data_IF_844608619331
#
_entry.id   IF_844608619331
#
_cell.length_a   1.000
_cell.length_b   1.000
_cell.length_c   1.000
_cell.angle_alpha   90.00
_cell.angle_beta   90.00
_cell.angle_gamma   90.00
#
_symmetry.space_group_name_H-M   'P 1'
#
loop_
_entity.id
_entity.type
_entity.pdbx_description
1 polymer ?
#
# COMPACT_ATOMS: atom_id res chain seq x y z
N UNK A 1 55.13 22.57 -0.62
CA UNK A 1 53.72 22.39 -0.67
C UNK A 1 52.91 21.32 -0.88
N UNK A 2 53.75 20.06 -0.79
CA UNK A 2 53.48 18.34 -1.03
C UNK A 2 53.53 18.04 0.43
N UNK A 3 54.20 18.44 1.29
CA UNK A 3 54.15 17.79 2.51
C UNK A 3 53.10 17.95 3.39
N UNK A 4 52.21 19.37 3.60
CA UNK A 4 50.91 19.35 4.01
C UNK A 4 50.45 18.25 3.74
N UNK A 5 50.35 18.24 1.80
CA UNK A 5 49.24 17.26 1.56
C UNK A 5 49.40 15.60 2.26
N UNK A 6 50.58 15.70 2.08
CA UNK A 6 51.16 13.76 2.74
C UNK A 6 51.05 13.80 3.94
N UNK A 7 50.97 14.93 5.00
CA UNK A 7 50.71 14.79 6.75
C UNK A 7 49.22 14.51 6.87
N UNK A 8 48.57 15.55 5.45
CA UNK A 8 46.79 14.82 5.84
C UNK A 8 46.49 13.85 5.32
N UNK A 9 47.54 12.92 4.59
CA UNK A 9 47.25 12.05 3.47
C UNK A 9 47.39 10.38 4.79
N UNK A 10 48.35 10.74 5.60
CA UNK A 10 49.03 10.04 6.31
C UNK A 10 48.36 9.46 8.09
N UNK A 11 47.90 11.37 8.65
CA UNK A 11 46.92 11.04 9.53
C UNK A 11 45.57 10.87 9.61
N UNK A 12 44.97 10.92 7.96
CA UNK A 12 43.72 10.40 7.63
C UNK A 12 44.11 8.91 7.47
N UNK A 13 44.69 8.03 6.68
CA UNK A 13 45.34 6.48 7.30
C UNK A 13 45.52 5.92 8.85
N UNK A 14 45.72 6.83 9.18
CA UNK A 14 45.48 6.44 10.62
C UNK A 14 44.80 5.95 11.54
N UNK A 15 43.63 7.47 11.00
CA UNK A 15 42.47 7.23 11.63
C UNK A 15 41.75 6.09 10.62
N UNK A 16 41.71 5.76 10.17
CA UNK A 16 40.77 4.54 9.27
C UNK A 16 41.84 2.87 9.88
N UNK A 17 42.98 3.06 9.97
CA UNK A 17 43.54 2.26 10.95
C UNK A 17 43.05 1.88 12.23
N UNK A 18 42.98 3.04 13.13
CA UNK A 18 42.33 3.69 14.26
C UNK A 18 40.69 2.66 14.76
N UNK A 19 40.03 2.67 13.64
CA UNK A 19 39.17 2.62 13.59
C UNK A 19 38.54 1.16 13.38
N UNK A 20 39.30 0.17 12.20
CA UNK A 20 39.39 -0.82 12.17
C UNK A 20 39.62 -1.74 12.97
N UNK A 21 41.04 -1.39 13.60
CA UNK A 21 41.22 -2.24 14.68
C UNK A 21 40.50 -2.31 16.36
N UNK A 22 39.67 -0.96 16.14
CA UNK A 22 38.41 -0.92 17.09
C UNK A 22 37.42 -1.86 16.66
N UNK A 23 37.03 -2.33 16.01
CA UNK A 23 36.15 -2.85 14.86
C UNK A 23 36.36 -4.46 15.25
N UNK A 24 37.85 -4.35 15.18
CA UNK A 24 38.42 -6.22 15.65
C UNK A 24 38.47 -6.44 16.87
N UNK A 25 38.73 -5.34 18.26
CA UNK A 25 38.37 -5.69 19.43
C UNK A 25 36.89 -5.94 19.79
N UNK A 26 35.97 -5.48 19.13
CA UNK A 26 34.43 -5.50 19.32
C UNK A 26 33.51 -7.50 19.21
N UNK A 27 34.45 -7.96 18.41
CA UNK A 27 34.21 -9.59 18.45
C UNK A 27 34.89 -10.29 18.42
N UNK A 28 34.78 -11.24 19.88
CA UNK A 28 35.38 -12.06 20.24
C UNK A 28 35.27 -12.70 21.63
N UNK A 29 34.06 -13.03 21.98
CA UNK A 29 34.01 -13.98 23.49
C UNK A 29 33.18 -15.00 23.00
N UNK A 30 33.79 -15.75 22.78
CA UNK A 30 33.68 -17.55 23.81
C UNK A 30 34.05 -18.33 23.17
N UNK A 31 34.50 -19.56 24.14
CA UNK A 31 35.26 -20.56 24.29
C UNK A 31 34.26 -21.63 24.24
N UNK A 32 34.59 -23.25 24.24
CA UNK A 32 35.82 -23.64 24.30
C UNK A 32 35.25 -25.13 23.28
N UNK A 33 36.42 -26.06 23.32
CA UNK A 33 36.43 -28.07 23.48
C UNK A 33 35.50 -28.48 22.81
N UNK A 34 36.27 -29.29 21.39
CA UNK A 34 36.47 -30.81 22.05
C UNK A 34 35.37 -31.52 21.19
N UNK A 35 35.68 -32.85 20.34
CA UNK A 35 36.86 -33.99 20.35
C UNK A 35 36.55 -34.38 18.67
N UNK A 36 37.67 -35.53 18.30
CA UNK A 36 37.41 -35.94 17.18
C UNK A 36 37.53 -37.38 16.93
N UNK A 37 36.60 -37.85 15.83
CA UNK A 37 37.43 -39.15 14.74
C UNK A 37 37.55 -39.04 13.51
N UNK A 38 38.33 -39.86 13.03
CA UNK A 38 38.06 -40.73 11.51
C UNK A 38 37.14 -40.58 10.88
N UNK A 39 36.63 -41.05 9.36
CA UNK A 39 37.36 -40.65 7.90
C UNK A 39 36.38 -40.01 6.60
N UNK A 40 36.66 -39.93 5.64
CA UNK A 40 37.59 -40.47 4.68
C UNK A 40 37.87 -39.42 2.88
N UNK A 41 38.79 -40.22 2.00
CA UNK A 41 38.38 -39.41 0.78
C UNK A 41 37.73 -40.03 -0.53
N UNK A 42 37.62 -39.05 -1.28
CA UNK A 42 37.07 -39.45 -3.08
C UNK A 42 36.97 -38.21 -3.36
N UNK A 43 38.39 -38.07 -5.00
CA UNK A 43 38.43 -37.48 -5.74
C UNK A 43 37.07 -37.52 -7.00
N UNK A 44 37.02 -36.04 -7.72
CA UNK A 44 37.86 -35.09 -8.37
C UNK A 44 36.79 -33.89 -9.34
N UNK A 45 37.22 -33.84 -10.55
CA UNK A 45 37.68 -32.47 -10.67
C UNK A 45 36.43 -31.68 -12.11
N UNK A 46 36.66 -30.24 -11.62
CA UNK A 46 35.42 -29.81 -12.63
C UNK A 46 36.16 -29.00 -13.69
N UNK A 47 35.61 -28.69 -15.06
CA UNK A 47 36.34 -27.96 -15.97
C UNK A 47 35.31 -26.82 -15.89
N UNK A 48 36.15 -25.24 -16.42
CA UNK A 48 36.09 -24.13 -16.79
C UNK A 48 36.20 -23.96 -18.14
N UNK A 49 35.32 -22.69 -18.06
CA UNK A 49 35.24 -21.63 -19.55
C UNK A 49 35.52 -20.23 -19.09
N UNK A 50 36.19 -19.55 -19.98
CA UNK A 50 36.36 -18.48 -20.42
C UNK A 50 35.44 -16.99 -19.40
N UNK A 51 36.15 -16.50 -18.73
CA UNK A 51 36.43 -14.95 -18.11
C UNK A 51 36.51 -14.18 -19.11
N UNK A 52 35.45 -13.35 -19.89
CA UNK A 52 36.13 -12.41 -21.07
C UNK A 52 35.71 -10.60 -19.97
N UNK A 53 36.49 -9.92 -20.10
CA UNK A 53 36.33 -8.25 -19.58
C UNK A 53 35.98 -7.84 -20.87
N UNK A 54 34.96 -6.91 -20.73
CA UNK A 54 34.80 -5.37 -21.12
C UNK A 54 35.10 -4.14 -20.77
N UNK A 55 35.97 -3.23 -20.89
CA UNK A 55 36.55 -1.94 -20.20
C UNK A 55 35.31 -0.80 -19.75
N UNK A 56 35.69 -0.05 -19.17
CA UNK A 56 34.91 1.51 -19.42
C UNK A 56 34.42 2.31 -20.01
N UNK A 57 32.92 2.48 -20.29
CA UNK A 57 32.99 3.73 -21.09
C UNK A 57 31.90 4.72 -20.02
N UNK A 58 32.29 5.15 -19.08
CA UNK A 58 30.99 5.63 -18.42
C UNK A 58 31.03 7.36 -18.54
N UNK A 59 29.96 7.54 -19.94
CA UNK A 59 29.63 8.87 -20.21
C UNK A 59 27.87 8.77 -20.78
N UNK A 60 27.19 9.46 -20.12
CA UNK A 60 27.36 10.50 -19.33
C UNK A 60 25.74 11.07 -18.87
N UNK A 61 25.07 10.39 -17.82
CA UNK A 61 23.50 10.36 -17.25
C UNK A 61 22.54 12.10 -17.57
N UNK A 62 24.16 12.56 -16.93
CA UNK A 62 23.81 14.04 -15.83
C UNK A 62 23.02 14.73 -17.32
N UNK A 63 24.42 14.77 -18.45
CA UNK A 63 24.27 15.33 -19.51
C UNK A 63 22.90 15.13 -20.62
N UNK A 64 22.42 14.10 -20.34
CA UNK A 64 21.03 13.60 -20.96
C UNK A 64 19.85 14.28 -20.28
N UNK A 65 20.48 14.60 -18.70
CA UNK A 65 18.98 14.98 -18.22
C UNK A 65 19.10 16.33 -18.75
N UNK A 66 20.59 17.28 -18.41
CA UNK A 66 21.09 18.66 -18.92
C UNK A 66 19.96 19.04 -20.30
N UNK A 67 20.27 18.36 -21.16
CA UNK A 67 19.59 18.13 -22.44
C UNK A 67 18.19 18.36 -22.54
N UNK A 68 17.46 17.14 -22.11
CA UNK A 68 16.24 17.23 -21.88
C UNK A 68 15.80 18.75 -21.10
N UNK A 69 16.39 19.59 -20.15
CA UNK A 69 15.76 20.63 -19.04
C UNK A 69 15.93 21.53 -19.71
N UNK A 70 17.21 21.69 -20.85
CA UNK A 70 17.01 23.11 -21.54
C UNK A 70 16.03 22.79 -22.75
N UNK A 71 15.30 21.68 -23.17
CA UNK A 71 14.33 21.59 -24.47
C UNK A 71 13.45 22.07 -23.78
N UNK A 72 12.88 21.82 -22.76
CA UNK A 72 11.71 22.23 -21.74
C UNK A 72 11.67 23.69 -21.72
N UNK A 73 12.84 24.06 -21.52
CA UNK A 73 13.29 25.74 -21.23
C UNK A 73 13.73 26.52 -22.65
N UNK A 74 12.96 26.13 -23.38
CA UNK A 74 13.07 26.98 -24.67
C UNK A 74 11.24 26.90 -25.35
N UNK A 75 10.44 25.99 -24.79
CA UNK A 75 9.30 25.66 -25.20
C UNK A 75 8.58 26.62 -24.64
N UNK A 76 9.31 27.10 -23.51
CA UNK A 76 8.42 28.05 -22.18
C UNK A 76 8.79 29.58 -22.61
N UNK A 77 9.40 29.44 -23.84
CA UNK A 77 9.74 30.92 -23.39
C UNK A 77 8.99 31.67 -24.72
N UNK A 78 8.53 31.32 -25.78
CA UNK A 78 7.90 31.80 -26.88
C UNK A 78 6.29 32.17 -26.58
N UNK A 79 5.71 31.67 -25.05
CA UNK A 79 4.67 31.74 -25.41
C UNK A 79 4.28 32.89 -23.82
N UNK A 80 4.87 34.39 -24.69
CA UNK A 80 4.46 35.48 -23.90
C UNK A 80 4.31 37.04 -24.23
N UNK A 81 3.19 36.76 -25.26
CA UNK A 81 2.45 38.65 -26.02
C UNK A 81 1.19 38.43 -25.46
N UNK A 82 1.15 39.25 -24.48
CA UNK A 82 -0.27 40.06 -24.23
C UNK A 82 -0.98 40.44 -25.05
N UNK A 83 -2.81 40.38 -25.17
CA UNK A 83 -3.53 41.58 -25.72
C UNK A 83 -4.67 41.12 -25.35
N UNK A 84 -5.85 41.64 -24.13
CA UNK A 84 -7.25 41.78 -23.90
C UNK A 84 -8.43 41.19 -25.10
N UNK A 85 -9.67 41.07 -24.34
CA UNK A 85 -10.60 40.36 -24.47
C UNK A 85 -11.16 41.23 -24.88
N UNK A 86 -12.86 40.57 -25.02
CA UNK A 86 -13.56 39.88 -24.77
C UNK A 86 -14.62 39.20 -25.44
N UNK A 87 -15.48 37.85 -25.24
CA UNK A 87 -16.75 37.03 -25.50
C UNK A 87 -16.20 35.46 -26.49
N UNK A 88 -17.02 34.69 -25.74
CA UNK A 88 -17.12 33.38 -25.95
C UNK A 88 -16.93 32.75 -25.16
N UNK A 89 -17.36 31.19 -24.96
CA UNK A 89 -17.60 30.54 -23.47
C UNK A 89 -17.05 28.97 -23.99
N UNK A 90 -16.24 28.79 -23.03
CA UNK A 90 -16.68 27.61 -22.24
C UNK A 90 -15.15 26.94 -20.97
N UNK A 91 -14.90 26.54 -20.12
CA UNK A 91 -14.23 26.62 -18.95
C UNK A 91 -14.06 25.08 -18.69
N UNK A 92 -12.16 24.62 -19.22
CA UNK A 92 -12.13 23.62 -18.57
C UNK A 92 -11.55 23.70 -17.54
N UNK A 93 -11.87 23.27 -15.96
CA UNK A 93 -11.26 23.34 -14.44
C UNK A 93 -10.01 22.75 -14.35
N UNK A 94 -9.25 23.12 -14.47
CA UNK A 94 -8.41 22.97 -13.25
C UNK A 94 -8.02 21.43 -12.48
N UNK A 95 -6.87 20.90 -13.01
CA UNK A 95 -6.27 19.59 -12.71
C UNK A 95 -5.23 20.35 -11.63
N UNK A 96 -5.62 21.46 -10.62
CA UNK A 96 -4.71 21.90 -9.33
C UNK A 96 -5.00 20.79 -8.22
N UNK A 97 -4.19 20.52 -7.24
CA UNK A 97 -4.25 20.01 -5.97
C UNK A 97 -5.08 20.50 -5.14
N UNK A 98 -6.05 20.28 -4.15
CA UNK A 98 -6.80 21.17 -3.15
C UNK A 98 -6.34 21.76 -2.14
N UNK A 99 -5.89 23.01 -2.19
CA UNK A 99 -4.85 23.38 -0.66
C UNK A 99 -5.58 22.80 0.54
N UNK A 100 -4.42 22.74 1.16
CA UNK A 100 -4.59 22.19 2.66
C UNK A 100 -5.03 23.78 3.19
N UNK A 101 -6.29 23.48 4.15
CA UNK A 101 -6.43 24.17 5.20
C UNK A 101 -5.61 24.30 6.12
N UNK A 102 -5.01 25.36 6.04
CA UNK A 102 -4.06 25.96 7.16
C UNK A 102 -5.07 27.34 8.65
N UNK A 103 -4.63 26.75 9.60
CA UNK A 103 -5.47 28.04 10.70
C UNK A 103 -4.57 28.95 10.62
N UNK A 104 -5.15 30.14 11.58
CA UNK A 104 -3.97 31.38 11.25
C UNK A 104 -3.02 31.43 11.96
N UNK A 105 -2.93 30.41 12.81
CA UNK A 105 -1.98 29.90 13.57
C UNK A 105 -0.35 29.31 13.19
N UNK A 106 -0.58 28.66 11.36
CA UNK A 106 -0.35 28.11 10.31
C UNK A 106 -0.13 26.52 10.68
N UNK A 107 -0.56 25.84 11.53
CA UNK A 107 -1.21 24.55 11.67
C UNK A 107 -2.54 23.99 10.94
N UNK A 108 -2.21 22.77 10.67
CA UNK A 108 -3.40 22.18 9.68
C UNK A 108 -5.14 22.46 10.39
N UNK A 109 -5.69 22.60 9.98
CA UNK A 109 -7.44 22.83 10.48
C UNK A 109 -8.12 21.45 9.74
N UNK A 110 -7.90 20.32 11.18
CA UNK A 110 -8.87 19.02 11.20
C UNK A 110 -10.19 19.86 11.05
N UNK A 111 -10.78 20.51 11.22
CA UNK A 111 -11.97 20.54 10.72
C UNK A 111 -12.49 21.07 9.53
N UNK A 112 -11.54 21.85 9.09
CA UNK A 112 -11.65 22.24 7.77
C UNK A 112 -11.41 21.26 6.74
N UNK A 113 -10.56 20.27 7.31
CA UNK A 113 -9.92 19.04 6.62
C UNK A 113 -11.08 18.03 6.11
N UNK A 114 -12.02 17.69 7.81
CA UNK A 114 -13.02 16.94 7.78
C UNK A 114 -14.18 17.45 7.37
N UNK A 115 -14.39 18.90 6.36
CA UNK A 115 -16.04 19.08 6.09
C UNK A 115 -15.49 19.53 4.87
N UNK A 116 -13.97 19.69 4.18
CA UNK A 116 -13.76 19.36 2.39
C UNK A 116 -13.58 18.32 2.00
N UNK A 117 -13.73 17.28 3.04
CA UNK A 117 -14.21 15.69 2.78
C UNK A 117 -12.69 15.10 2.91
N UNK A 118 -11.57 15.48 2.88
CA UNK A 118 -10.06 15.21 2.58
C UNK A 118 -10.11 13.84 4.03
N UNK A 119 -10.56 14.10 4.80
CA UNK A 119 -10.53 12.80 6.06
C UNK A 119 -11.98 11.94 5.88
N UNK A 120 -11.47 10.23 5.13
CA UNK A 120 -13.01 9.38 5.05
C UNK A 120 -13.84 9.39 6.61
N UNK A 121 -14.96 9.97 6.46
CA UNK A 121 -15.67 9.45 7.88
C UNK A 121 -16.56 8.31 7.85
N UNK A 122 -15.70 7.54 9.15
CA UNK A 122 -16.25 6.32 9.46
C UNK A 122 -18.37 6.34 9.43
N UNK A 123 -18.76 6.09 8.60
CA UNK A 123 -20.12 5.59 8.44
C UNK A 123 -20.60 4.81 9.51
N UNK A 124 -21.51 5.30 10.39
CA UNK A 124 -22.46 4.56 11.21
C UNK A 124 -23.76 4.58 11.28
N UNK A 125 -24.17 3.72 11.46
CA UNK A 125 -25.67 3.54 10.93
C UNK A 125 -26.92 5.12 10.90
N UNK A 126 -26.58 5.97 12.31
CA UNK A 126 -27.46 7.02 12.70
C UNK A 126 -26.55 8.37 11.88
N UNK A 127 -25.30 8.18 10.93
CA UNK A 127 -24.89 9.60 10.41
C UNK A 127 -25.52 9.90 9.35
N UNK A 128 -26.48 8.78 8.35
CA UNK A 128 -27.28 9.22 7.29
C UNK A 128 -28.76 9.54 7.61
N UNK A 129 -29.34 9.55 9.46
CA UNK A 129 -30.38 10.43 9.45
C UNK A 129 -30.20 12.00 9.89
N UNK A 130 -29.17 12.05 10.25
CA UNK A 130 -28.45 13.77 10.88
C UNK A 130 -28.01 14.49 9.81
N UNK A 131 -27.77 14.18 8.71
CA UNK A 131 -27.42 14.40 7.41
C UNK A 131 -28.29 14.93 6.57
N UNK A 132 -29.62 14.31 6.47
CA UNK A 132 -31.00 14.69 6.16
C UNK A 132 -31.99 15.98 7.00
N UNK A 133 -31.44 15.44 8.55
CA UNK A 133 -32.26 17.09 9.00
C UNK A 133 -31.50 18.26 8.96
N UNK A 134 -30.10 18.12 8.96
CA UNK A 134 -29.79 19.41 8.69
C UNK A 134 -29.72 19.97 7.15
N UNK A 135 -29.73 19.32 6.21
CA UNK A 135 -30.14 20.18 5.17
C UNK A 135 -31.40 20.89 4.79
N UNK A 136 -32.55 20.33 5.84
CA UNK A 136 -34.24 21.25 5.50
C UNK A 136 -34.38 22.11 6.03
N UNK A 137 -32.89 22.87 6.98
CA UNK A 137 -32.87 24.10 7.63
C UNK A 137 -32.05 25.42 6.53
N UNK A 138 -31.59 24.80 5.55
CA UNK A 138 -30.84 25.99 4.67
C UNK A 138 -31.76 26.10 3.36
N UNK A 139 -32.71 26.32 3.29
CA UNK A 139 -33.77 26.50 2.29
C UNK A 139 -34.99 28.07 2.81
N UNK A 140 -34.01 29.25 2.59
CA UNK A 140 -34.62 30.31 2.48
C UNK A 140 -34.95 30.96 0.51
N UNK A 141 -36.23 31.70 0.57
CA UNK A 141 -36.34 32.09 -0.91
C UNK A 141 -35.38 32.98 -1.17
N UNK A 142 -34.88 33.20 -2.61
CA UNK A 142 -34.09 34.24 -2.96
C UNK A 142 -35.51 35.02 -3.78
N UNK A 143 -35.10 36.59 -4.21
CA UNK A 143 -35.83 37.51 -5.02
C UNK A 143 -34.71 38.61 -6.26
N UNK A 144 -35.84 38.59 -7.25
CA UNK A 144 -35.77 39.65 -8.02
C UNK A 144 -34.48 40.19 -8.80
N UNK A 145 -35.22 40.22 -10.05
CA UNK A 145 -34.26 40.95 -11.09
C UNK A 145 -33.13 40.64 -11.62
N UNK A 146 -32.89 40.87 -12.78
CA UNK A 146 -33.21 41.66 -13.87
C UNK A 146 -32.95 40.96 -15.39
N UNK A 147 -33.57 41.82 -16.84
CA UNK A 147 -33.43 40.93 -17.83
C UNK A 147 -33.02 41.83 -18.89
N UNK A 148 -33.39 41.56 -20.18
CA UNK A 148 -33.34 41.96 -21.63
C UNK A 148 -31.54 41.75 -22.21
N UNK A 149 -32.05 42.03 -24.01
CA UNK A 149 -32.97 41.91 -24.56
C UNK A 149 -32.62 40.75 -25.75
N UNK A 150 -33.30 40.74 -26.54
CA UNK A 150 -33.68 39.68 -28.33
C UNK A 150 -33.75 40.54 -29.41
N UNK A 151 -33.03 40.68 -30.02
CA UNK A 151 -33.16 41.80 -31.58
C UNK A 151 -33.14 40.87 -32.36
N UNK A 152 -34.45 41.26 -33.68
CA UNK A 152 -34.77 40.37 -34.77
C UNK A 152 -34.20 41.04 -35.98
N UNK A 153 -34.21 39.73 -37.06
CA UNK A 153 -33.53 40.13 -38.70
C UNK A 153 -35.08 40.15 -39.29
N UNK A 154 -35.55 40.90 -40.30
CA UNK A 154 -36.54 40.86 -41.08
C UNK A 154 -36.46 40.21 -42.25
N UNK A 155 -37.32 39.88 -42.76
CA UNK A 155 -37.49 38.90 -44.30
C UNK A 155 -37.48 40.25 -45.40
N UNK A 156 -37.08 39.59 -46.06
CA UNK A 156 -37.35 40.74 -47.52
C UNK A 156 -37.19 39.40 -48.74
N UNK A 157 -38.18 39.77 -49.84
CA UNK A 157 -39.09 39.68 -50.54
C UNK A 157 -38.51 38.24 -52.16
N UNK A 158 -39.35 37.18 -51.94
CA UNK A 158 -39.13 36.46 -53.27
C UNK A 158 -39.27 37.25 -54.17
N UNK A 159 -39.01 36.35 -55.70
CA UNK A 159 -39.16 37.20 -56.93
C UNK A 159 -39.37 35.74 -57.73
N UNK A 160 -40.58 36.10 -58.64
CA UNK A 160 -40.96 35.46 -59.47
C UNK A 160 -41.30 33.56 -59.87
N UNK A 161 -42.23 33.78 -59.69
CA UNK A 161 -42.78 32.08 -60.06
C UNK A 161 -42.72 31.89 -61.63
N UNK A 162 -42.67 30.39 -62.61
CA UNK A 162 -42.47 30.28 -63.68
C UNK A 162 -43.60 30.05 -64.51
N UNK A 163 -44.38 30.71 -65.23
CA UNK A 163 -45.86 30.22 -65.94
C UNK A 163 -45.79 29.06 -66.53
N UNK A 164 -47.28 28.32 -66.07
CA UNK A 164 -47.63 27.00 -66.12
C UNK A 164 -47.07 25.98 -67.30
N UNK A 165 -47.70 26.57 -68.57
CA UNK A 165 -47.39 26.49 -70.03
C UNK A 165 -46.07 25.39 -70.01
N UNK A 166 -44.71 25.83 -69.10
CA UNK A 166 -44.02 24.88 -69.41
C UNK A 166 -43.25 24.00 -68.38
N UNK A 167 -44.71 23.82 -67.44
CA UNK A 167 -44.85 22.58 -66.80
C UNK A 167 -45.50 21.26 -67.53
N UNK A 168 -46.49 21.87 -68.06
CA UNK A 168 -47.00 20.60 -68.45
C UNK A 168 -46.12 19.75 -69.55
N UNK A 169 -46.31 18.27 -69.60
CA UNK A 169 -45.56 17.13 -70.41
C UNK A 169 -46.21 17.19 -72.11
N UNK A 170 -47.68 17.81 -71.66
CA UNK A 170 -48.33 17.20 -73.09
C UNK A 170 -48.92 18.48 -74.01
N UNK A 171 -48.13 19.70 -73.84
CA UNK A 171 -47.94 20.85 -74.75
C UNK A 171 -46.38 21.18 -75.11
N UNK A 172 -45.58 20.70 -74.47
CA UNK A 172 -43.99 20.96 -75.21
C UNK A 172 -43.59 20.18 -76.11
N UNK A 173 -43.44 20.66 -77.22
CA UNK A 173 -43.31 20.36 -78.69
C UNK A 173 -41.78 19.64 -78.61
N UNK A 174 -41.11 20.08 -77.95
CA UNK A 174 -39.90 19.49 -77.49
C UNK A 174 -39.39 18.31 -76.36
N UNK A 175 -40.69 17.49 -75.72
CA UNK A 175 -40.64 16.26 -74.89
C UNK A 175 -41.23 14.96 -75.76
N UNK A 176 -40.10 14.60 -75.55
CA UNK A 176 -39.72 13.17 -75.57
C UNK A 176 -40.98 11.53 -74.46
N UNK A 177 -41.52 11.41 -74.56
CA UNK A 177 -42.09 10.48 -74.02
C UNK A 177 -41.26 9.02 -73.58
N UNK A 178 -40.65 8.57 -74.56
CA UNK A 178 -39.65 7.68 -74.67
C UNK A 178 -38.55 8.04 -73.70
N UNK A 179 -38.45 9.17 -72.77
CA UNK A 179 -37.26 9.18 -71.67
C UNK A 179 -38.04 8.76 -70.35
N UNK A 180 -37.81 7.94 -69.10
CA UNK A 180 -38.11 8.01 -67.84
C UNK A 180 -37.49 9.63 -67.21
N UNK A 181 -38.00 10.82 -68.02
CA UNK A 181 -37.06 12.00 -67.14
C UNK A 181 -38.39 12.20 -66.18
N UNK A 182 -38.14 12.41 -65.29
CA UNK A 182 -39.04 12.89 -64.27
C UNK A 182 -39.07 14.67 -64.65
N UNK A 183 -40.11 15.63 -65.42
CA UNK A 183 -40.54 16.73 -65.61
C UNK A 183 -40.44 17.49 -64.40
N UNK A 184 -39.48 18.00 -63.47
CA UNK A 184 -39.79 18.74 -62.48
C UNK A 184 -38.81 19.67 -62.55
N UNK A 185 -38.79 20.72 -62.46
CA UNK A 185 -37.39 22.12 -62.91
C UNK A 185 -36.34 22.21 -61.44
N UNK A 186 -35.70 21.23 -61.58
CA UNK A 186 -35.15 20.90 -59.90
C UNK A 186 -34.16 22.58 -59.73
N UNK A 187 -34.61 22.95 -59.15
CA UNK A 187 -34.64 24.69 -58.53
C UNK A 187 -32.64 24.61 -57.75
N UNK A 188 -31.74 24.63 -58.60
CA UNK A 188 -30.17 24.15 -58.49
C UNK A 188 -29.65 25.64 -58.12
N UNK A 189 -30.09 26.32 -56.99
CA UNK A 189 -29.06 27.16 -56.47
C UNK A 189 -28.18 26.94 -56.53
N UNK A 190 -27.52 28.39 -57.25
CA UNK A 190 -26.22 28.49 -57.35
C UNK A 190 -25.15 28.48 -55.65
N UNK A 191 -23.89 27.75 -55.71
CA UNK A 191 -23.37 27.60 -54.07
C UNK A 191 -22.72 28.94 -54.36
N UNK A 192 -22.62 29.60 -53.55
CA UNK A 192 -21.66 30.66 -53.01
C UNK A 192 -20.38 30.21 -52.52
N UNK A 193 -19.55 30.86 -53.05
CA UNK A 193 -18.13 31.06 -53.49
C UNK A 193 -17.77 30.70 -51.39
N UNK A 194 -17.05 29.74 -50.78
CA UNK A 194 -16.81 29.11 -49.32
C UNK A 194 -15.58 30.09 -48.92
N UNK A 195 -14.58 30.95 -48.88
CA UNK A 195 -13.75 31.59 -49.03
C UNK A 195 -13.06 30.88 -47.44
N UNK A 196 -11.75 30.61 -46.88
CA UNK A 196 -11.10 29.83 -46.27
C UNK A 196 -11.01 30.70 -45.55
N UNK A 197 -11.05 31.12 -44.42
CA UNK A 197 -10.01 32.04 -43.10
C UNK A 197 -8.38 31.85 -43.43
N UNK A 198 -7.69 33.18 -43.63
CA UNK A 198 -6.56 33.34 -43.39
C UNK A 198 -5.31 32.69 -42.13
N UNK A 199 -4.36 31.62 -42.01
CA UNK A 199 -4.47 30.85 -41.34
C UNK A 199 -4.49 29.56 -41.00
N UNK A 200 -6.05 29.18 -41.45
CA UNK A 200 -6.75 27.77 -41.01
C UNK A 200 -5.51 26.49 -41.64
N UNK A 201 -5.18 26.37 -42.71
CA UNK A 201 -4.01 25.52 -43.47
C UNK A 201 -2.65 25.83 -43.08
N UNK A 202 -2.23 26.85 -42.11
CA UNK A 202 -1.38 27.19 -41.51
C UNK A 202 -1.43 26.12 -40.14
N UNK A 203 -2.09 26.27 -39.84
CA UNK A 203 -2.76 25.85 -38.24
C UNK A 203 -2.46 24.72 -38.68
N UNK A 204 -3.45 23.80 -39.49
CA UNK A 204 -3.21 21.99 -40.30
C UNK A 204 -2.01 21.89 -40.20
N UNK A 205 -1.45 22.47 -41.35
CA UNK A 205 0.34 22.05 -41.86
C UNK A 205 1.25 22.07 -39.87
N UNK A 206 0.96 22.90 -38.96
CA UNK A 206 1.66 22.94 -38.01
C UNK A 206 1.16 21.74 -37.21
N UNK A 207 0.23 21.21 -36.91
CA UNK A 207 -0.47 19.81 -36.31
C UNK A 207 -0.24 18.94 -36.76
N UNK A 208 0.06 18.96 -38.02
CA UNK A 208 0.98 17.92 -38.85
C UNK A 208 2.21 17.70 -38.63
N UNK A 209 3.06 18.66 -38.58
CA UNK A 209 4.65 18.66 -38.06
C UNK A 209 4.47 18.43 -36.78
N UNK A 210 3.91 19.04 -35.72
CA UNK A 210 3.68 18.06 -34.53
C UNK A 210 3.52 16.83 -34.11
N UNK A 211 2.89 16.32 -35.00
CA UNK A 211 2.49 14.95 -34.74
C UNK A 211 3.30 13.82 -35.46
N UNK A 212 4.33 14.44 -36.46
CA UNK A 212 5.44 13.52 -37.10
C UNK A 212 6.92 13.80 -36.29
N UNK A 213 6.61 15.13 -35.42
CA UNK A 213 7.71 15.45 -34.47
C UNK A 213 7.50 13.96 -33.38
N UNK A 214 6.37 13.81 -32.57
CA UNK A 214 6.05 12.84 -31.83
C UNK A 214 6.03 11.12 -32.19
N UNK A 215 5.53 11.16 -33.24
CA UNK A 215 5.95 9.77 -34.10
C UNK A 215 7.64 9.75 -34.16
N UNK A 216 8.04 10.42 -34.79
CA UNK A 216 9.32 10.40 -34.66
C UNK A 216 10.47 9.96 -33.39
N UNK A 217 10.14 11.08 -32.50
CA UNK A 217 10.34 10.72 -30.77
C UNK A 217 9.84 9.35 -30.20
N UNK A 218 8.76 8.99 -30.82
CA UNK A 218 8.32 7.47 -30.32
C UNK A 218 9.24 6.06 -31.10
N UNK A 219 9.34 6.74 -31.93
CA UNK A 219 10.24 5.68 -32.96
C UNK A 219 11.39 5.03 -32.41
N UNK A 220 12.47 7.01 -31.96
CA UNK A 220 13.47 7.02 -31.16
C UNK A 220 13.91 6.47 -29.98
N UNK A 221 12.91 6.50 -29.45
CA UNK A 221 12.80 5.82 -28.24
C UNK A 221 12.25 3.94 -28.29
N UNK A 222 11.67 3.83 -29.21
CA UNK A 222 11.62 2.36 -29.46
C UNK A 222 12.79 1.50 -30.13
N UNK A 223 13.68 2.43 -30.57
CA UNK A 223 15.12 2.11 -31.05
C UNK A 223 15.86 2.21 -29.84
N UNK A 224 16.05 3.30 -29.05
CA UNK A 224 17.14 3.50 -28.22
C UNK A 224 16.74 2.52 -26.98
N UNK A 225 15.36 2.14 -26.72
CA UNK A 225 14.78 0.81 -25.69
C UNK A 225 15.44 -0.42 -26.40
N UNK A 226 15.15 -0.68 -28.04
CA UNK A 226 16.17 -1.65 -28.43
C UNK A 226 17.05 -2.09 -28.27
N UNK A 227 18.24 -0.74 -28.80
CA UNK A 227 19.69 -0.87 -29.16
C UNK A 227 20.28 -1.08 -27.12
N UNK A 228 19.56 -0.16 -26.09
CA UNK A 228 20.06 -0.40 -24.74
C UNK A 228 19.77 -1.93 -23.95
N UNK A 229 19.05 -2.99 -25.14
CA UNK A 229 18.51 -4.34 -24.72
C UNK A 229 17.31 -4.49 -23.61
N UNK A 230 16.72 -3.51 -23.77
CA UNK A 230 16.31 -3.59 -22.22
C UNK A 230 14.51 -4.10 -22.55
N UNK A 231 14.44 -4.76 -23.93
CA UNK A 231 13.23 -5.38 -24.31
C UNK A 231 13.31 -7.16 -23.89
N UNK A 232 14.53 -7.19 -22.89
CA UNK A 232 14.58 -8.61 -22.48
C UNK A 232 13.80 -8.78 -20.85
N UNK A 233 13.33 -8.19 -19.92
CA UNK A 233 13.17 -7.66 -19.29
C UNK A 233 11.22 -7.89 -18.96
N UNK A 234 10.26 -7.07 -20.12
CA UNK A 234 9.38 -8.05 -20.40
C UNK A 234 9.61 -9.13 -21.13
N UNK A 235 10.20 -10.01 -21.75
CA UNK A 235 10.04 -11.34 -21.80
C UNK A 235 10.42 -12.69 -21.00
N UNK A 236 11.30 -12.10 -20.18
CA UNK A 236 11.24 -12.52 -19.08
C UNK A 236 10.30 -13.41 -18.33
N UNK A 237 9.32 -12.44 -17.85
CA UNK A 237 8.42 -12.33 -16.99
C UNK A 237 7.00 -13.03 -17.91
N UNK A 238 7.03 -13.41 -19.07
CA UNK A 238 5.94 -13.73 -20.31
C UNK A 238 6.69 -15.21 -20.52
N UNK A 239 7.54 -15.19 -20.64
CA UNK A 239 8.26 -16.98 -20.65
C UNK A 239 8.08 -17.42 -19.60
N UNK A 240 8.09 -17.25 -17.91
CA UNK A 240 7.16 -17.94 -16.94
C UNK A 240 5.54 -18.12 -17.02
N UNK A 241 5.03 -17.59 -17.69
CA UNK A 241 3.67 -17.52 -18.16
C UNK A 241 2.80 -18.49 -19.22
N UNK A 242 3.99 -18.37 -20.23
CA UNK A 242 3.93 -19.41 -21.36
C UNK A 242 3.77 -21.08 -20.98
N UNK A 243 3.00 -21.48 -21.05
CA UNK A 243 2.87 -22.81 -20.96
C UNK A 243 3.59 -23.15 -21.91
N UNK A 244 4.08 -24.46 -21.40
CA UNK A 244 4.36 -25.54 -22.83
C UNK A 244 3.49 -26.13 -23.52
N UNK A 245 3.19 -26.51 -24.51
CA UNK A 245 1.65 -27.74 -25.21
C UNK A 245 2.01 -28.77 -24.55
N UNK A 246 0.57 -28.61 -24.29
CA UNK A 246 0.42 -30.25 -23.37
C UNK A 246 1.19 -31.59 -24.15
N UNK A 247 1.37 -32.35 -23.15
CA UNK A 247 1.89 -33.95 -23.69
C UNK A 247 0.85 -34.71 -24.85
N UNK A 248 1.08 -35.31 -25.80
CA UNK A 248 -0.52 -35.86 -26.26
C UNK A 248 -0.90 -36.69 -25.42
N UNK A 249 -0.32 -37.11 -24.57
CA UNK A 249 -1.34 -38.54 -24.08
C UNK A 249 -1.08 -37.93 -22.12
N UNK A 250 -2.28 -38.25 -21.37
CA UNK A 250 -1.60 -37.65 -20.07
C UNK A 250 -1.05 -39.12 -19.19
N UNK A 251 -0.13 -38.51 -18.16
CA UNK A 251 1.16 -39.24 -17.62
C UNK A 251 0.37 -40.52 -17.07
N UNK A 252 -1.08 -39.91 -16.37
CA UNK A 252 -1.54 -41.23 -15.88
C UNK A 252 -2.03 -42.46 -16.76
N UNK A 253 -2.63 -41.77 -17.91
CA UNK A 253 -3.18 -42.49 -19.40
C UNK A 253 -1.75 -43.53 -19.44
N UNK A 254 -0.60 -42.78 -19.44
CA UNK A 254 1.20 -43.51 -20.22
C UNK A 254 1.17 -44.75 -19.95
N UNK A 255 0.87 -45.08 -18.72
CA UNK A 255 0.86 -47.18 -18.53
C UNK A 255 -0.13 -47.59 -19.38
N UNK A 256 -1.51 -47.47 -19.39
CA UNK A 256 -1.94 -48.57 -20.16
C UNK A 256 -2.14 -48.30 -21.72
N UNK A 257 -1.41 -47.23 -22.09
CA UNK A 257 -1.63 -46.98 -23.64
C UNK A 257 -0.28 -47.76 -24.06
N UNK A 258 0.21 -48.99 -25.28
CA UNK A 258 0.75 -49.29 -25.51
C UNK A 258 1.76 -48.48 -26.51
N UNK A 259 1.17 -47.54 -27.16
CA UNK A 259 1.86 -46.82 -28.41
C UNK A 259 1.87 -45.43 -27.53
N UNK A 260 1.60 -45.05 -26.57
CA UNK A 260 1.50 -44.03 -25.77
C UNK A 260 0.74 -42.71 -26.49
N UNK A 261 -0.25 -42.70 -27.33
CA UNK A 261 -1.08 -42.25 -28.34
C UNK A 261 -2.51 -42.26 -28.36
N UNK A 262 -3.90 -41.55 -28.02
CA UNK A 262 -5.40 -42.12 -28.08
C UNK A 262 -5.61 -42.82 -29.07
N UNK A 263 -4.92 -42.37 -30.63
CA UNK A 263 -5.36 -42.79 -32.03
C UNK A 263 -5.68 -44.08 -31.87
N UNK A 264 -5.54 -44.80 -30.67
CA UNK A 264 -5.41 -46.61 -30.79
C UNK A 264 -7.41 -46.94 -30.43
N UNK A 265 -7.67 -46.19 -29.40
CA UNK A 265 -9.20 -46.44 -28.34
C UNK A 265 -10.04 -46.87 -29.23
N UNK A 266 -10.23 -46.81 -30.60
CA UNK A 266 -11.71 -47.45 -31.24
C UNK A 266 -10.88 -48.84 -31.42
N UNK A 267 -9.92 -49.14 -31.91
CA UNK A 267 -9.15 -50.43 -32.74
C UNK A 267 -8.27 -51.29 -31.81
N UNK A 268 -8.18 -50.97 -30.28
CA UNK A 268 -7.13 -51.61 -29.87
C UNK A 268 -8.19 -53.08 -29.06
N UNK A 269 -7.51 -54.74 -29.22
CA UNK A 269 -7.95 -55.96 -28.94
C UNK A 269 -7.56 -55.53 -26.92
N UNK A 270 -8.14 -54.99 -26.08
CA UNK A 270 -8.19 -55.11 -24.83
C UNK A 270 -7.62 -56.36 -23.82
N UNK A 271 -5.97 -56.38 -24.47
CA UNK A 271 -5.53 -57.23 -23.63
C UNK A 271 -5.41 -57.40 -22.07
N UNK A 272 -6.35 -57.84 -21.66
CA UNK A 272 -6.55 -58.10 -20.25
C UNK A 272 -4.94 -58.30 -19.06
N UNK A 273 -4.77 -59.37 -19.68
CA UNK A 273 -3.46 -59.92 -19.15
C UNK A 273 -1.88 -58.56 -19.12
N UNK A 274 -2.53 -57.70 -19.28
CA UNK A 274 -1.06 -56.75 -19.30
C UNK A 274 -1.64 -55.99 -18.59
N UNK A 275 -2.89 -56.04 -18.20
CA UNK A 275 -3.57 -54.54 -17.00
C UNK A 275 -3.75 -55.00 -15.62
N UNK A 276 -3.60 -56.62 -15.37
CA UNK A 276 -3.83 -57.39 -14.08
C UNK A 276 -2.87 -56.48 -12.75
N UNK A 277 -1.12 -56.42 -13.52
CA UNK A 277 -0.24 -55.88 -12.79
C UNK A 277 -0.46 -53.87 -12.29
N UNK A 278 -1.65 -53.92 -13.53
CA UNK A 278 -1.86 -52.27 -13.02
C UNK A 278 -3.37 -51.56 -11.88
N UNK A 279 -4.23 -52.64 -12.92
CA UNK A 279 -5.93 -52.56 -12.10
C UNK A 279 -6.04 -53.84 -11.57
N UNK A 280 -6.51 -53.89 -10.31
CA UNK A 280 -7.27 -55.00 -9.31
C UNK A 280 -8.26 -54.30 -8.61
N UNK A 281 -8.76 -55.73 -8.34
CA UNK A 281 -10.32 -55.79 -7.50
C UNK A 281 -9.79 -55.13 -6.27
N UNK A 282 -8.95 -54.19 -5.53
CA UNK A 282 -8.62 -54.29 -4.61
C UNK A 282 -8.49 -52.45 -4.36
N UNK A 283 -9.16 -51.87 -3.42
CA UNK A 283 -9.46 -50.20 -3.17
C UNK A 283 -8.25 -49.89 -2.71
N UNK A 284 -7.46 -49.14 -3.05
CA UNK A 284 -6.12 -49.00 -2.08
C UNK A 284 -6.68 -47.69 -1.36
N UNK A 285 -6.58 -47.83 0.02
CA UNK A 285 -6.71 -46.90 0.80
C UNK A 285 -5.27 -46.11 1.15
N UNK A 286 -5.03 -44.88 1.08
CA UNK A 286 -4.36 -43.90 1.28
C UNK A 286 -3.82 -43.72 2.78
N UNK A 287 -2.28 -43.54 2.88
CA UNK A 287 -1.51 -43.41 4.22
C UNK A 287 -2.53 -42.19 4.47
N UNK A 288 -3.27 -42.45 6.19
CA UNK A 288 -3.70 -40.94 5.99
C UNK A 288 -3.05 -39.82 6.67
N UNK A 289 -2.75 -38.89 6.13
CA UNK A 289 -2.05 -37.46 6.16
C UNK A 289 -2.30 -36.97 7.69
N UNK A 290 -1.93 -36.63 8.40
CA UNK A 290 -2.35 -35.73 9.29
C UNK A 290 -2.61 -34.32 8.95
N UNK A 291 -3.70 -33.72 9.73
CA UNK A 291 -3.45 -32.24 9.03
C UNK A 291 -2.31 -31.39 9.65
N UNK A 292 -1.36 -30.14 9.30
CA UNK A 292 -0.52 -29.99 9.55
C UNK A 292 -0.42 -28.93 10.66
N UNK A 293 -1.35 -28.66 10.95
CA UNK A 293 -1.74 -28.17 12.04
C UNK A 293 -1.33 -29.21 13.43
N UNK A 294 -2.54 -29.90 13.13
CA UNK A 294 -2.02 -31.20 14.29
C UNK A 294 -0.68 -32.28 14.74
N UNK A 295 0.76 -32.29 13.41
CA UNK A 295 1.88 -32.33 13.49
C UNK A 295 2.15 -31.55 14.85
N UNK A 296 2.43 -30.55 15.00
CA UNK A 296 3.12 -28.83 15.08
C UNK A 296 2.58 -28.97 17.01
N UNK A 297 0.76 -29.15 16.70
CA UNK A 297 -0.01 -28.00 17.63
C UNK A 297 0.34 -29.51 19.42
N UNK A 298 0.76 -28.14 20.40
CA UNK A 298 0.63 -28.92 21.60
C UNK A 298 -0.75 -29.43 22.11
N UNK A 299 -1.08 -30.49 23.12
CA UNK A 299 -2.61 -30.58 22.62
C UNK A 299 -3.35 -29.45 23.62
N UNK A 300 -4.35 -29.31 23.18
CA UNK A 300 -5.20 -27.99 23.45
C UNK A 300 -5.72 -28.01 25.08
N UNK A 301 -5.11 -27.97 25.99
CA UNK A 301 -5.62 -28.13 27.61
C UNK A 301 -6.32 -26.45 27.90
N UNK A 302 -7.44 -26.97 27.69
CA UNK A 302 -8.73 -26.10 27.55
C UNK A 302 -8.92 -25.43 29.55
N UNK A 303 -7.75 -24.16 29.10
CA UNK A 303 -7.97 -22.93 30.39
C UNK A 303 -9.11 -23.28 31.70
N UNK A 304 -8.84 -23.84 32.36
CA UNK A 304 -10.14 -24.04 34.02
C UNK A 304 -10.86 -22.63 33.56
N UNK A 305 -11.87 -22.30 33.62
CA UNK A 305 -12.26 -21.06 33.84
C UNK A 305 -13.18 -21.03 35.35
N UNK A 306 -12.58 -20.30 36.20
CA UNK A 306 -13.53 -20.81 37.14
C UNK A 306 -14.39 -19.60 37.78
N UNK A 307 -15.75 -20.09 38.32
CA UNK A 307 -16.72 -18.81 38.15
C UNK A 307 -16.56 -17.90 39.38
N UNK A 308 -17.22 -16.93 39.18
CA UNK A 308 -17.51 -15.60 40.41
C UNK A 308 -17.43 -16.49 41.61
N UNK A 309 -17.87 -17.52 41.96
CA UNK A 309 -18.21 -17.57 43.23
C UNK A 309 -16.95 -18.40 43.50
N UNK A 310 -16.40 -18.89 43.19
CA UNK A 310 -15.34 -20.12 43.38
C UNK A 310 -13.99 -19.19 42.98
N UNK A 311 -13.75 -18.46 42.13
CA UNK A 311 -12.86 -17.30 42.45
C UNK A 311 -12.87 -16.41 43.88
N UNK A 312 -14.43 -16.12 44.48
CA UNK A 312 -14.38 -15.82 45.79
C UNK A 312 -14.08 -16.67 46.57
N UNK A 313 -14.65 -18.00 46.49
CA UNK A 313 -13.85 -18.99 47.89
C UNK A 313 -12.41 -19.15 47.76
N UNK A 314 -11.69 -19.25 46.83
CA UNK A 314 -10.70 -19.53 46.53
C UNK A 314 -9.86 -18.02 46.91
N UNK A 315 -9.80 -16.82 46.52
CA UNK A 315 -9.17 -15.46 47.35
C UNK A 315 -9.82 -15.79 48.73
N UNK A 316 -11.27 -16.22 49.40
CA UNK A 316 -11.26 -16.34 50.66
C UNK A 316 -10.06 -17.47 51.27
N UNK A 317 -9.96 -18.29 50.76
CA UNK A 317 -9.17 -19.55 51.42
C UNK A 317 -7.77 -19.30 51.61
N UNK A 318 -6.92 -18.73 50.82
CA UNK A 318 -5.89 -18.11 50.66
C UNK A 318 -5.35 -17.14 51.05
N UNK A 319 -6.19 -16.42 51.58
CA UNK A 319 -6.29 -15.05 52.46
C UNK A 319 -6.20 -15.79 53.81
N UNK A 320 -7.13 -16.51 54.40
CA UNK A 320 -7.69 -16.92 55.18
C UNK A 320 -5.71 -17.52 56.00
N UNK A 321 -5.82 -18.79 54.76
CA UNK A 321 -4.55 -19.83 55.15
C UNK A 321 -3.08 -18.47 55.46
N UNK A 322 -2.78 -17.60 54.84
CA UNK A 322 -1.93 -16.75 54.51
C UNK A 322 -1.92 -15.12 55.59
N UNK A 323 -3.07 -15.60 56.51
CA UNK A 323 -3.60 -14.46 57.82
C UNK A 323 -3.25 -16.01 58.89
N UNK A 324 -3.34 -17.36 58.88
CA UNK A 324 -3.15 -17.85 59.53
C UNK A 324 -1.66 -18.35 60.14
N UNK A 325 -1.39 -18.61 58.72
CA UNK A 325 0.41 -18.70 58.50
C UNK A 325 1.08 -17.65 59.40
N UNK A 326 0.55 -16.27 59.38
CA UNK A 326 1.14 -14.98 59.89
C UNK A 326 1.08 -15.06 61.31
N UNK A 327 -0.19 -14.95 61.77
CA UNK A 327 -0.25 -15.12 63.11
C UNK A 327 0.53 -16.55 63.83
N UNK A 328 0.20 -17.61 62.89
CA UNK A 328 1.29 -18.77 63.42
C UNK A 328 2.77 -18.46 63.95
N UNK A 329 3.11 -17.70 62.61
CA UNK A 329 4.54 -17.22 63.01
C UNK A 329 4.65 -16.32 63.79
N UNK A 330 3.58 -15.47 64.33
CA UNK A 330 4.03 -14.36 65.24
C UNK A 330 4.28 -15.05 66.73
N UNK A 331 3.06 -16.10 67.12
CA UNK A 331 2.99 -17.07 67.83
C UNK A 331 4.25 -17.86 68.10
N UNK A 332 4.71 -17.86 67.10
CA UNK A 332 6.14 -18.88 67.19
C UNK A 332 7.62 -17.80 67.30
N UNK A 333 7.52 -16.88 67.48
CA UNK A 333 7.86 -15.90 67.91
C UNK A 333 8.90 -14.99 66.92
N UNK A 334 8.80 -15.87 65.78
CA UNK A 334 9.41 -15.92 64.06
C UNK A 334 9.31 -14.18 63.33
N UNK A 335 8.38 -13.44 63.72
CA UNK A 335 8.02 -12.46 63.44
C UNK A 335 7.05 -11.66 64.47
N UNK A 336 7.76 -10.34 64.48
CA UNK A 336 6.86 -9.14 65.73
C UNK A 336 5.44 -8.85 65.25
N UNK A 337 4.58 -9.20 66.22
CA UNK A 337 3.42 -8.26 65.58
C UNK A 337 3.18 -6.75 64.87
N UNK A 338 2.31 -6.87 63.93
CA UNK A 338 1.95 -5.50 63.30
C UNK A 338 1.84 -4.36 64.10
N UNK A 339 2.76 -3.55 64.47
CA UNK A 339 2.39 -2.04 65.17
C UNK A 339 0.89 -1.38 64.42
N UNK A 340 0.21 -0.88 65.22
CA UNK A 340 -1.17 -0.26 64.98
C UNK A 340 -1.13 1.14 63.88
N UNK A 341 -1.97 0.84 63.07
CA UNK A 341 -1.20 1.42 61.77
C UNK A 341 -2.08 2.89 62.07
N UNK A 342 -1.22 4.19 62.20
CA UNK A 342 -1.94 5.22 62.61
C UNK A 342 -2.80 6.16 61.20
N UNK A 343 -3.05 7.09 61.42
CA UNK A 343 -3.20 7.76 60.47
C UNK A 343 -3.12 9.12 61.51
N UNK A 344 -3.55 10.27 60.20
CA UNK A 344 -3.57 11.76 60.61
C UNK A 344 -4.89 12.47 61.15
N UNK A 345 -5.84 11.60 60.72
CA UNK A 345 -7.34 11.29 61.30
C UNK A 345 -7.89 10.58 62.34
N UNK A 346 -6.99 9.97 62.95
CA UNK A 346 -6.61 9.15 64.14
C UNK A 346 -6.05 9.15 64.79
N UNK A 347 -4.95 10.09 64.97
CA UNK A 347 -3.68 10.32 65.59
C UNK A 347 -4.33 10.48 66.93
N UNK A 348 -5.55 11.60 67.35
CA UNK A 348 -5.74 11.85 69.07
C UNK A 348 -6.55 10.82 69.29
N UNK A 349 -6.81 9.94 68.25
CA UNK A 349 -7.82 8.65 69.02
C UNK A 349 -6.63 7.24 69.53
N UNK A 350 -5.30 7.41 68.83
CA UNK A 350 -4.32 6.59 68.81
C UNK A 350 -3.34 6.61 69.90
N UNK A 351 -2.73 7.58 69.56
CA UNK A 351 -1.66 8.61 70.18
C UNK A 351 -2.38 9.76 71.04
N UNK A 352 -3.39 9.91 71.58
CA UNK A 352 -3.78 10.98 72.40
C UNK A 352 -3.14 11.60 73.41
N UNK A 353 -2.30 10.94 74.36
CA UNK A 353 -1.79 11.42 75.34
C UNK A 353 -0.02 12.07 74.46
N UNK A 354 0.65 11.13 73.97
CA UNK A 354 1.63 11.45 73.43
C UNK A 354 1.23 12.64 72.39
N UNK A 355 0.00 13.20 71.67
CA UNK A 355 -0.65 14.32 70.88
C UNK A 355 -0.18 15.44 71.63
N UNK A 356 -1.26 15.14 72.76
CA UNK A 356 -1.36 16.40 73.91
C UNK A 356 -0.21 17.42 73.91
N UNK A 357 0.80 16.71 74.64
CA UNK A 357 1.94 16.87 74.84
C UNK A 357 2.88 17.43 73.33
N UNK A 358 2.79 16.86 72.27
CA UNK A 358 4.22 17.01 71.29
C UNK A 358 3.07 16.84 69.94
N UNK A 359 2.43 17.34 69.53
CA UNK A 359 1.79 17.70 68.74
C UNK A 359 2.45 17.61 67.41
N UNK A 360 3.43 18.31 67.10
CA UNK A 360 4.05 18.38 65.75
C UNK A 360 4.99 17.51 65.35
N UNK A 361 5.74 17.10 66.68
CA UNK A 361 6.40 15.53 66.81
C UNK A 361 5.66 14.53 66.47
N UNK A 362 4.53 14.08 66.92
CA UNK A 362 3.41 13.13 66.89
C UNK A 362 3.23 13.45 65.33
N UNK A 363 3.12 14.05 64.67
CA UNK A 363 2.63 14.36 63.57
C UNK A 363 3.55 13.83 62.47
N UNK A 364 4.53 14.58 62.79
CA UNK A 364 5.82 14.39 61.93
C UNK A 364 6.15 12.72 62.00
N UNK A 365 6.45 12.00 63.19
CA UNK A 365 5.97 10.99 62.84
C UNK A 365 5.02 9.61 62.45
N UNK A 366 3.72 10.31 62.61
CA UNK A 366 2.36 9.25 61.57
C UNK A 366 3.18 9.77 59.92
N UNK A 367 3.23 11.39 59.89
CA UNK A 367 3.46 11.50 58.61
C UNK A 367 4.57 10.55 57.70
N UNK A 368 5.77 10.13 58.87
CA UNK A 368 6.74 9.53 57.98
C UNK A 368 6.48 8.24 58.17
N UNK A 369 5.49 7.54 59.05
CA UNK A 369 5.11 6.33 58.88
C UNK A 369 3.86 5.78 58.15
N UNK A 370 3.54 6.97 57.31
CA UNK A 370 2.09 6.62 56.00
C UNK A 370 3.33 6.80 54.73
N UNK A 371 4.24 7.75 54.92
CA UNK A 371 5.13 8.11 53.79
C UNK A 371 5.87 7.05 53.44
N UNK A 372 6.44 5.97 54.59
CA UNK A 372 7.50 4.88 54.81
C UNK A 372 6.27 3.91 54.08
N UNK A 373 4.95 3.63 54.45
CA UNK A 373 3.82 2.63 53.74
C UNK A 373 3.65 2.64 52.09
N UNK A 374 3.56 4.08 51.80
CA UNK A 374 3.60 4.37 50.88
C UNK A 374 4.53 4.27 49.63
N UNK A 375 5.71 4.62 50.03
CA UNK A 375 7.48 3.95 49.51
C UNK A 375 7.80 2.39 49.53
N UNK A 376 7.16 1.73 50.50
CA UNK A 376 7.09 0.40 50.76
C UNK A 376 6.29 -0.11 49.52
N UNK A 377 4.70 0.64 49.35
CA UNK A 377 4.06 0.11 48.70
C UNK A 377 4.17 0.27 46.71
N UNK A 378 4.57 1.07 46.57
CA UNK A 378 5.53 1.40 45.81
C UNK A 378 6.61 0.59 44.97
N UNK A 379 7.48 0.71 46.14
CA UNK A 379 9.14 -0.27 45.61
C UNK A 379 8.35 -1.96 45.64
N UNK A 380 7.31 -2.18 46.35
CA UNK A 380 6.96 -3.61 46.10
C UNK A 380 6.18 -3.71 44.80
N UNK A 381 5.26 -2.47 44.08
CA UNK A 381 4.86 -3.07 42.78
C UNK A 381 6.27 -2.18 41.67
N UNK A 382 7.11 -1.64 41.97
CA UNK A 382 8.18 -1.82 40.94
C UNK A 382 8.93 -3.21 40.72
N UNK A 383 9.50 -3.89 41.79
CA UNK A 383 9.70 -5.02 42.07
C UNK A 383 8.94 -6.00 41.47
N UNK A 384 7.45 -5.66 41.18
CA UNK A 384 6.63 -6.76 40.23
C UNK A 384 6.80 -6.35 38.70
N UNK A 385 7.10 -5.27 38.52
CA UNK A 385 6.96 -4.31 37.35
C UNK A 385 8.41 -5.12 36.39
N UNK A 386 7.04 -6.00 35.51
CA UNK A 386 8.59 -6.31 34.29
C UNK A 386 9.71 -5.48 33.99
N UNK A 387 10.95 -5.76 33.40
CA UNK A 387 11.91 -4.91 33.45
C UNK A 387 12.13 -4.76 31.96
N UNK A 388 12.23 -3.69 31.44
CA UNK A 388 11.99 -3.83 29.44
C UNK A 388 13.04 -4.82 29.11
N UNK A 389 13.55 -5.90 29.17
CA UNK A 389 14.20 -6.85 28.61
C UNK A 389 13.10 -8.30 29.03
N UNK A 390 12.94 -8.11 30.49
CA UNK A 390 11.90 -9.07 30.37
C UNK A 390 10.71 -9.10 29.42
N UNK A 391 10.61 -7.71 29.33
CA UNK A 391 9.31 -7.25 28.83
C UNK A 391 9.31 -7.41 26.95
N UNK A 392 10.93 -7.71 26.41
CA UNK A 392 11.01 -7.79 25.35
C UNK A 392 11.29 -9.33 25.25
N UNK A 393 11.86 -10.10 25.81
CA UNK A 393 11.72 -11.63 25.64
C UNK A 393 10.28 -12.03 26.07
N UNK A 394 9.71 -11.68 26.93
CA UNK A 394 7.73 -12.67 26.73
C UNK A 394 7.39 -11.93 25.27
N UNK A 395 7.53 -11.14 24.83
CA UNK A 395 7.00 -10.29 23.33
C UNK A 395 7.53 -11.17 22.52
N UNK A 396 8.85 -11.63 22.27
CA UNK A 396 9.47 -12.14 21.64
C UNK A 396 9.25 -14.37 21.55
N UNK A 397 9.02 -13.91 22.89
CA UNK A 397 8.44 -15.84 22.90
C UNK A 397 7.14 -15.76 22.43
N UNK A 398 6.14 -15.32 23.11
CA UNK A 398 4.91 -15.55 22.16
C UNK A 398 4.70 -15.28 20.35
N UNK A 399 5.73 -14.37 19.99
CA UNK A 399 5.73 -13.85 18.75
C UNK A 399 6.27 -15.27 18.12
N UNK A 400 7.02 -16.43 18.57
CA UNK A 400 7.72 -17.53 18.57
C UNK A 400 6.97 -18.92 18.81
N UNK A 401 5.63 -18.52 20.10
CA UNK A 401 4.60 -19.68 20.18
C UNK A 401 3.84 -19.49 18.94
N UNK A 402 3.33 -18.23 18.26
CA UNK A 402 2.17 -17.76 17.62
C UNK A 402 2.75 -18.77 16.28
N UNK A 403 3.59 -18.22 16.20
CA UNK A 403 4.74 -18.82 14.50
C UNK A 403 5.07 -20.01 14.66
N UNK A 404 5.00 -20.71 15.83
CA UNK A 404 5.12 -22.10 15.49
C UNK A 404 3.61 -23.26 15.30
N UNK A 405 2.22 -22.41 15.38
CA UNK A 405 1.17 -22.71 15.25
C UNK A 405 0.99 -22.71 13.85
N UNK A 406 0.72 -21.00 13.43
CA UNK A 406 0.17 -20.78 12.32
C UNK A 406 1.09 -19.77 11.88
N UNK A 407 1.14 -18.82 10.72
CA UNK A 407 1.72 -18.00 9.67
C UNK A 407 0.18 -17.07 9.01
N UNK A 408 0.06 -16.47 9.55
CA UNK A 408 -1.38 -15.48 8.91
C UNK A 408 -0.38 -14.68 7.97
N UNK A 409 -0.40 -14.91 6.59
CA UNK A 409 0.30 -13.75 5.54
C UNK A 409 -0.85 -12.77 5.25
N UNK A 410 -0.50 -11.43 5.10
CA UNK A 410 -1.19 -10.05 4.85
C UNK A 410 -0.63 -9.46 3.69
N UNK A 411 -1.07 -9.67 2.10
CA UNK A 411 -0.31 -9.28 0.85
C UNK A 411 -1.27 -8.11 0.51
N UNK A 412 -0.29 -6.89 1.04
CA UNK A 412 -0.70 -5.58 0.39
C UNK A 412 -0.35 -4.68 -1.32
N UNK A 413 -0.85 -4.78 -1.90
CA UNK A 413 -0.68 -3.95 -2.72
C UNK A 413 -0.99 -2.33 -2.72
N UNK A 414 0.82 -1.31 -3.01
CA UNK A 414 0.17 0.06 -2.82
C UNK A 414 1.18 0.37 -4.03
N UNK A 415 -0.05 1.54 -4.70
CA UNK A 415 -0.10 2.30 -5.76
C UNK A 415 1.17 3.22 -5.84
N UNK A 416 1.48 3.97 -4.57
CA UNK A 416 2.51 5.18 -4.03
C UNK A 416 2.27 5.41 -2.82
N UNK A 417 3.74 5.21 -2.36
CA UNK A 417 4.24 5.04 -0.78
C UNK A 417 4.83 6.38 -0.51
N UNK A 418 4.06 7.32 -0.43
CA UNK A 418 5.07 8.93 0.12
C UNK A 418 4.75 8.56 2.02
N UNK A 419 6.02 7.91 2.40
CA UNK A 419 6.23 8.59 3.62
C UNK A 419 6.30 9.76 3.90
N UNK A 420 5.77 10.56 4.55
CA UNK A 420 5.80 11.87 5.40
C UNK A 420 6.36 11.39 6.67
N UNK A 421 7.71 12.34 6.66
CA UNK A 421 8.58 12.26 7.91
C UNK A 421 8.87 13.32 8.45
#
# INVERSE_FOLDING_TARGET
MSDRKQKTLNDAKREVQERLAKLQKSGGLLNSQRAPTTSINTSSPPPASASNKIASTGLNLIELQRKIAEARNRLSKDNNVTRTTPGGPLRVTELKPPSMPLDDSGQIDLKAMLDKGIIPRRETPNTKANKRAMQRNKRAPPAAATAQPKTQKKTLLKINEVPSDFTDPNKNPYFDPSMEVKVAPKDRRARPLKFVQPGKYIDIANQERAKAQLERLKQEITESVKKAGMQTEFDVSDKAIKRDAPPAVEWWDAPFMANKTYDDLDNADINSDNYESLVTIYVHHPVPIKPPSEVNATPVIKSLMLTTKERKKLRRQTRAEAQKEKRDKVRLGLIEPDPPKVKISNLMRVLGEEAIQDPTKVEARVRKEMQQRQRMHEKANEQRKLTAEERRAKIMNKLKEDQKTSNEVAVFKHGYYQSQM
#
